data_IF_862302191178
#
_entry.id   IF_862302191178
#
_cell.length_a   1.000
_cell.length_b   1.000
_cell.length_c   1.000
_cell.angle_alpha   90.00
_cell.angle_beta   90.00
_cell.angle_gamma   90.00
#
_symmetry.space_group_name_H-M   'P 1'
#
loop_
_entity.id
_entity.type
_entity.pdbx_description
1 polymer ?
#
# COMPACT_ATOMS: atom_id res chain seq x y z
N UNK A 1 18.80 26.33 -9.09
CA UNK A 1 17.96 25.36 -8.76
C UNK A 1 17.97 23.93 -10.33
N UNK A 2 18.39 22.90 -9.88
CA UNK A 2 18.34 22.07 -11.03
C UNK A 2 16.79 21.83 -11.21
N UNK A 3 16.44 22.12 -12.77
CA UNK A 3 14.74 22.08 -13.31
C UNK A 3 14.47 20.36 -12.87
N UNK A 4 13.68 20.51 -11.53
CA UNK A 4 13.86 19.34 -11.27
C UNK A 4 11.71 18.66 -12.06
N UNK A 5 12.01 17.86 -12.76
CA UNK A 5 11.34 17.38 -14.22
C UNK A 5 10.00 17.29 -13.36
N UNK A 6 9.10 17.92 -13.66
CA UNK A 6 7.65 17.65 -13.49
C UNK A 6 7.14 15.89 -13.46
N UNK A 7 7.84 15.58 -14.49
CA UNK A 7 7.67 14.00 -14.70
C UNK A 7 8.51 13.54 -13.32
N UNK A 8 9.30 13.56 -12.64
CA UNK A 8 10.09 13.14 -10.98
C UNK A 8 9.01 13.28 -10.38
N UNK A 9 8.65 14.33 -10.42
CA UNK A 9 7.59 14.78 -8.97
C UNK A 9 6.09 14.02 -8.92
N UNK A 10 5.78 13.72 -10.42
CA UNK A 10 4.63 12.99 -10.42
C UNK A 10 4.55 11.58 -10.13
N UNK A 11 5.56 10.96 -10.59
CA UNK A 11 6.41 9.58 -10.73
C UNK A 11 5.84 9.67 -8.62
N UNK A 12 6.62 10.47 -8.00
CA UNK A 12 7.08 10.27 -6.73
C UNK A 12 5.91 10.62 -6.07
N UNK A 13 5.22 11.37 -6.56
CA UNK A 13 3.30 11.44 -5.80
C UNK A 13 3.17 10.32 -6.00
N UNK A 14 2.54 9.82 -7.33
CA UNK A 14 1.93 8.74 -7.65
C UNK A 14 2.52 7.22 -6.58
N UNK A 15 3.65 7.39 -6.14
CA UNK A 15 4.69 6.11 -5.67
C UNK A 15 3.97 6.94 -4.13
N UNK A 16 3.92 7.93 -3.57
CA UNK A 16 3.32 8.01 -2.32
C UNK A 16 1.73 7.53 -2.15
N UNK A 17 1.01 8.33 -2.91
CA UNK A 17 -0.62 7.64 -2.97
C UNK A 17 -0.60 6.01 -2.75
N UNK A 18 -0.04 5.23 -3.91
CA UNK A 18 0.32 3.59 -3.35
C UNK A 18 1.05 3.39 -2.00
N UNK A 19 1.89 4.48 -1.37
CA UNK A 19 1.96 3.96 0.18
C UNK A 19 1.16 4.37 1.10
N UNK A 20 0.06 5.34 1.04
CA UNK A 20 -0.58 5.74 1.79
C UNK A 20 -1.86 4.19 1.53
N UNK A 21 -2.40 3.80 0.24
CA UNK A 21 -3.51 2.96 0.07
C UNK A 21 -2.72 1.91 0.94
N UNK A 22 -1.16 1.26 0.62
CA UNK A 22 -0.73 -0.02 1.15
C UNK A 22 -0.82 -0.16 2.90
N UNK A 23 -0.89 1.06 3.58
CA UNK A 23 -0.60 1.29 4.86
C UNK A 23 -2.19 1.23 5.36
N UNK A 24 -3.28 1.78 4.47
CA UNK A 24 -4.54 1.20 4.98
C UNK A 24 -5.23 -0.34 4.35
N UNK A 25 -4.58 -0.58 3.75
CA UNK A 25 -4.78 -2.11 3.56
C UNK A 25 -4.07 -2.90 4.83
N UNK A 26 -2.86 -3.04 4.69
CA UNK A 26 -1.80 -3.48 5.94
C UNK A 26 -2.60 -3.27 7.50
N UNK A 27 -3.21 -1.90 7.81
CA UNK A 27 -3.84 -1.84 8.65
C UNK A 27 -5.12 -2.72 8.95
N UNK A 28 -6.12 -3.16 7.86
CA UNK A 28 -7.44 -3.73 8.35
C UNK A 28 -7.01 -5.40 7.75
N UNK A 29 -5.61 -5.79 6.93
CA UNK A 29 -5.38 -6.90 7.08
C UNK A 29 -4.70 -7.27 8.83
N UNK A 30 -3.92 -6.67 9.31
CA UNK A 30 -3.48 -7.25 10.58
C UNK A 30 -4.44 -7.18 11.53
N UNK A 31 -5.52 -6.21 11.54
CA UNK A 31 -6.64 -6.02 12.38
C UNK A 31 -7.92 -7.46 11.94
N UNK A 32 -7.75 -7.86 10.91
CA UNK A 32 -8.47 -9.34 10.19
C UNK A 32 -7.01 -10.11 11.09
N UNK A 33 -6.07 -10.43 11.08
CA UNK A 33 -4.84 -11.17 11.68
C UNK A 33 -5.40 -12.03 12.75
N UNK A 34 -5.11 -10.87 13.44
CA UNK A 34 -5.41 -10.40 15.33
C UNK A 34 -6.59 -10.86 15.61
N UNK A 35 -7.51 -11.01 15.00
CA UNK A 35 -8.79 -12.02 15.14
C UNK A 35 -8.67 -13.61 15.09
N UNK A 36 -7.38 -13.43 14.09
CA UNK A 36 -7.67 -15.03 13.83
C UNK A 36 -6.79 -15.67 15.02
N UNK A 37 -5.38 -14.90 15.53
CA UNK A 37 -4.63 -15.44 16.26
C UNK A 37 -5.21 -15.02 17.64
N UNK A 38 -5.97 -14.26 18.04
CA UNK A 38 -6.03 -14.34 19.55
C UNK A 38 -8.04 -14.08 19.09
N UNK A 39 -9.22 -15.07 19.56
CA UNK A 39 -10.28 -15.15 19.43
C UNK A 39 -10.80 -14.91 20.85
N UNK A 40 -10.79 -13.61 20.69
CA UNK A 40 -11.85 -13.26 22.09
C UNK A 40 -13.18 -14.23 22.50
N UNK A 41 -13.05 -14.92 23.35
CA UNK A 41 -13.91 -15.90 23.97
C UNK A 41 -15.64 -15.17 24.89
N UNK A 42 -15.38 -13.90 23.75
CA UNK A 42 -16.71 -13.14 24.64
C UNK A 42 -18.06 -12.71 23.64
N UNK A 43 -18.81 -13.49 23.27
CA UNK A 43 -19.65 -13.68 22.33
C UNK A 43 -20.41 -12.25 21.72
N UNK A 44 -19.80 -10.81 22.38
CA UNK A 44 -20.92 -9.64 21.92
C UNK A 44 -20.46 -8.86 21.08
N UNK A 45 -19.18 -9.00 20.65
CA UNK A 45 -18.88 -7.68 19.89
C UNK A 45 -17.68 -7.94 18.52
N UNK A 46 -18.32 -9.30 17.98
CA UNK A 46 -17.24 -9.65 17.24
C UNK A 46 -17.51 -8.96 15.75
N UNK A 47 -16.78 -9.23 15.31
CA UNK A 47 -16.62 -9.87 13.21
C UNK A 47 -16.35 -11.19 13.33
N UNK A 48 -17.45 -11.23 12.51
CA UNK A 48 -17.77 -12.67 11.99
C UNK A 48 -16.53 -13.03 11.47
N UNK A 49 -16.33 -14.47 11.32
CA UNK A 49 -15.77 -15.44 10.68
C UNK A 49 -15.90 -14.67 8.73
N UNK A 50 -16.92 -14.44 8.72
CA UNK A 50 -16.63 -14.22 7.36
C UNK A 50 -16.73 -13.12 6.99
N UNK A 51 -16.93 -11.62 7.98
CA UNK A 51 -16.33 -10.48 7.64
C UNK A 51 -14.90 -10.98 7.75
N UNK A 52 -14.18 -11.32 8.47
CA UNK A 52 -12.73 -11.65 8.47
C UNK A 52 -12.50 -12.05 7.06
N UNK A 53 -12.47 -13.03 6.83
CA UNK A 53 -12.71 -13.89 5.49
C UNK A 53 -12.64 -12.47 4.25
N UNK A 54 -13.62 -12.00 4.27
CA UNK A 54 -14.01 -10.85 3.38
C UNK A 54 -12.91 -9.87 3.06
N UNK A 55 -12.64 -9.77 4.51
CA UNK A 55 -11.83 -8.04 4.92
C UNK A 55 -10.74 -8.88 4.18
N UNK A 56 -9.71 -10.13 4.15
CA UNK A 56 -9.13 -10.07 3.64
C UNK A 56 -8.66 -10.53 1.93
N UNK A 57 -9.96 -11.07 1.67
CA UNK A 57 -10.31 -11.28 0.21
C UNK A 57 -9.73 -9.79 0.09
N UNK A 58 -10.78 -9.06 -0.13
CA UNK A 58 -10.41 -7.75 -0.61
C UNK A 58 -9.70 -6.86 -0.51
N UNK A 59 -8.85 -7.23 0.92
CA UNK A 59 -7.23 -5.98 1.29
C UNK A 59 -5.92 -6.96 0.52
N UNK A 60 -5.88 -8.15 0.79
CA UNK A 60 -4.39 -8.75 0.44
C UNK A 60 -4.57 -8.00 -0.97
N UNK A 61 -5.13 -8.68 -2.26
CA UNK A 61 -5.02 -8.22 -3.52
C UNK A 61 -4.66 -6.71 -3.67
N UNK A 62 -5.37 -5.70 -2.87
CA UNK A 62 -5.31 -4.05 -2.99
C UNK A 62 -3.67 -3.87 -2.74
N UNK A 63 -3.35 -4.42 -1.37
CA UNK A 63 -1.89 -4.50 -0.72
C UNK A 63 -0.85 -4.65 -1.99
N UNK A 64 -0.60 -6.05 -2.26
CA UNK A 64 -0.16 -6.55 -3.70
C UNK A 64 -0.27 -5.14 -4.63
N UNK A 65 -1.19 -5.21 -5.29
CA UNK A 65 -1.38 -4.06 -6.36
C UNK A 65 -0.68 -2.60 -5.55
N UNK A 66 -0.87 -2.27 -4.74
CA UNK A 66 -0.60 -0.84 -4.08
C UNK A 66 1.09 -1.19 -3.93
N UNK A 67 1.83 -2.24 -3.92
CA UNK A 67 3.44 -2.52 -3.53
C UNK A 67 3.83 -2.48 -5.37
N UNK A 68 3.03 -2.83 -5.78
CA UNK A 68 3.59 -3.20 -7.44
C UNK A 68 3.66 -1.57 -7.89
N UNK A 69 2.94 -0.99 -7.26
CA UNK A 69 2.51 0.82 -8.23
C UNK A 69 3.81 1.64 -7.47
N UNK A 70 3.66 1.04 -6.37
CA UNK A 70 4.61 2.33 -5.14
C UNK A 70 6.29 1.57 -5.54
N UNK A 71 6.47 0.45 -6.29
CA UNK A 71 7.37 0.12 -6.57
C UNK A 71 7.96 0.37 -8.26
N UNK A 72 7.03 0.61 -9.09
CA UNK A 72 7.27 1.30 -10.33
C UNK A 72 7.12 2.34 -10.30
N UNK A 73 6.67 3.26 -9.58
CA UNK A 73 6.31 4.88 -9.06
C UNK A 73 7.94 5.17 -8.85
N UNK A 74 8.96 4.60 -7.64
CA UNK A 74 9.58 4.90 -6.97
C UNK A 74 11.11 4.41 -8.03
N UNK A 75 10.84 3.48 -9.07
CA UNK A 75 11.93 3.32 -10.24
C UNK A 75 12.19 3.87 -11.29
N UNK A 76 10.43 4.19 -11.57
CA UNK A 76 10.52 5.31 -12.72
C UNK A 76 10.89 6.52 -12.40
N UNK A 77 10.13 7.23 -11.53
CA UNK A 77 10.73 8.34 -10.77
C UNK A 77 12.41 8.37 -11.09
N UNK A 78 13.31 7.75 -10.01
CA UNK A 78 14.73 7.53 -10.03
C UNK A 78 15.00 7.37 -11.26
N UNK A 79 14.58 6.51 -11.94
CA UNK A 79 15.63 6.55 -13.21
C UNK A 79 15.68 7.87 -14.16
N UNK A 80 14.71 8.64 -13.71
CA UNK A 80 14.38 9.85 -14.61
C UNK A 80 15.79 10.97 -14.36
N UNK A 81 15.23 11.23 -12.86
CA UNK A 81 16.24 11.54 -11.71
C UNK A 81 17.57 11.11 -12.61
N UNK A 82 17.90 10.39 -12.55
CA UNK A 82 19.68 10.04 -13.11
C UNK A 82 19.69 10.54 -14.34
N UNK A 83 18.79 10.21 -15.32
CA UNK A 83 18.88 10.46 -16.29
C UNK A 83 19.18 12.29 -16.65
N UNK A 84 18.22 12.79 -15.53
CA UNK A 84 18.64 14.45 -15.72
C UNK A 84 19.98 15.27 -14.96
N UNK A 85 20.44 14.29 -14.40
CA UNK A 85 21.86 14.50 -14.01
C UNK A 85 23.34 14.09 -14.93
N UNK A 86 22.83 13.10 -16.23
CA UNK A 86 24.00 12.89 -16.46
C UNK A 86 24.16 13.85 -18.44
N UNK A 87 22.88 14.78 -18.48
CA UNK A 87 22.88 15.87 -19.17
C UNK A 87 22.98 16.81 -18.46
#
# INVERSE_FOLDING_TARGET
MKKTNFIVIFWLVLALIFTIVLLFNLTSIFQSISYLIIPETSNDMYMSADEVKRSLISNIPMAVISIAGMWVGIKSGLKLYKHTEEV
#
